data_IF_555880190610
#
_entry.id   IF_555880190610
#
_cell.length_a   1.000
_cell.length_b   1.000
_cell.length_c   1.000
_cell.angle_alpha   90.00
_cell.angle_beta   90.00
_cell.angle_gamma   90.00
#
_symmetry.space_group_name_H-M   'P 1'
#
loop_
_entity.id
_entity.type
_entity.pdbx_description
1 polymer ?
#
# COMPACT_ATOMS: atom_id res chain seq x y z
N UNK A 1 -17.76 4.72 -32.32
CA UNK A 1 -18.11 5.44 -33.47
C UNK A 1 -18.44 6.40 -33.62
N UNK A 2 -18.49 7.01 -34.45
CA UNK A 2 -19.19 8.22 -34.44
C UNK A 2 -20.47 8.82 -33.84
N UNK A 3 -21.11 7.68 -33.95
CA UNK A 3 -22.36 7.24 -33.08
C UNK A 3 -22.81 7.20 -31.94
N UNK A 4 -21.30 7.22 -30.96
CA UNK A 4 -21.36 7.19 -29.45
C UNK A 4 -21.56 5.12 -29.26
N UNK A 5 -21.32 4.54 -30.49
CA UNK A 5 -21.84 2.99 -29.76
C UNK A 5 -20.22 2.47 -29.41
N UNK A 6 -20.23 1.66 -28.52
CA UNK A 6 -18.90 0.84 -27.58
C UNK A 6 -19.17 -0.25 -28.44
N UNK A 7 -17.92 -0.87 -28.98
CA UNK A 7 -17.54 -1.85 -29.27
C UNK A 7 -16.68 -2.84 -28.36
N UNK A 8 -17.02 -4.14 -27.45
CA UNK A 8 -16.30 -5.01 -26.91
C UNK A 8 -15.37 -5.54 -27.64
N UNK A 9 -13.66 -4.69 -27.13
CA UNK A 9 -13.12 -5.55 -27.79
C UNK A 9 -11.95 -6.89 -26.90
N UNK A 10 -12.19 -7.14 -25.63
CA UNK A 10 -11.50 -8.01 -24.19
C UNK A 10 -12.96 -7.53 -23.43
N UNK A 11 -12.69 -8.98 -22.76
CA UNK A 11 -13.19 -9.19 -21.32
C UNK A 11 -11.77 -9.64 -20.34
N UNK A 12 -11.13 -8.51 -19.51
CA UNK A 12 -10.01 -9.26 -18.70
C UNK A 12 -10.28 -8.81 -17.32
N UNK A 13 -9.66 -9.81 -16.04
CA UNK A 13 -9.68 -10.05 -15.11
C UNK A 13 -8.36 -8.71 -14.69
N UNK A 14 -8.37 -8.15 -14.90
CA UNK A 14 -7.06 -6.16 -14.33
C UNK A 14 -6.75 -7.06 -13.23
N UNK A 15 -7.47 -6.73 -12.16
CA UNK A 15 -7.34 -7.16 -11.04
C UNK A 15 -7.83 -7.86 -10.16
N UNK A 16 -6.84 -9.00 -9.37
CA UNK A 16 -8.01 -10.13 -8.55
C UNK A 16 -7.03 -9.54 -7.47
N UNK A 17 -6.68 -8.42 -7.01
CA UNK A 17 -5.86 -8.31 -5.99
C UNK A 17 -6.50 -8.44 -4.29
N UNK A 18 -5.74 -9.18 -3.30
CA UNK A 18 -6.66 -9.44 -1.93
C UNK A 18 -5.98 -7.95 -1.48
N UNK A 19 -7.19 -7.88 -0.14
CA UNK A 19 -6.91 -6.27 0.33
C UNK A 19 -5.83 -6.36 1.20
N UNK A 20 -5.21 -5.17 0.70
CA UNK A 20 -3.65 -5.35 1.67
C UNK A 20 -3.85 -3.79 2.25
N UNK A 21 -3.66 -3.11 3.99
CA UNK A 21 -4.36 -2.26 4.46
C UNK A 21 -3.26 -0.77 4.28
N UNK A 22 -1.97 -1.49 3.86
CA UNK A 22 -1.35 -0.19 3.58
C UNK A 22 -1.24 0.33 2.27
N UNK A 23 -1.07 -0.77 1.16
CA UNK A 23 -1.32 -0.12 -0.07
C UNK A 23 -2.73 0.39 -0.19
N UNK A 24 -3.80 0.10 0.35
CA UNK A 24 -5.17 1.40 0.53
C UNK A 24 -4.91 2.48 1.27
N UNK A 25 -4.26 2.95 2.08
CA UNK A 25 -3.37 3.96 2.88
C UNK A 25 -3.02 4.75 1.60
N UNK A 26 -1.83 4.07 0.78
CA UNK A 26 -1.15 4.87 0.23
C UNK A 26 -1.86 5.03 -1.48
N UNK A 27 -2.88 4.54 -2.31
CA UNK A 27 -2.96 3.79 -3.21
C UNK A 27 -4.73 3.39 -3.04
N UNK A 28 -5.82 3.75 -3.90
CA UNK A 28 -6.82 2.82 -3.83
C UNK A 28 -6.94 1.33 -5.21
N UNK A 29 -6.83 0.37 -4.26
CA UNK A 29 -6.86 -0.78 -5.03
C UNK A 29 -8.49 -1.84 -5.38
N UNK A 30 -9.27 -0.95 -4.20
CA UNK A 30 -10.48 -1.62 -4.32
C UNK A 30 -11.44 -0.63 -5.18
N UNK A 31 -12.03 -1.27 -6.38
CA UNK A 31 -12.42 -0.86 -7.13
C UNK A 31 -14.05 -0.67 -7.15
N UNK A 32 -14.51 0.89 -6.91
CA UNK A 32 -15.92 1.80 -6.19
C UNK A 32 -17.26 0.23 -7.28
N UNK A 33 -16.74 0.06 -8.43
CA UNK A 33 -18.03 -1.31 -8.97
C UNK A 33 -18.19 -2.14 -8.27
N UNK A 34 -17.02 -2.56 -7.12
CA UNK A 34 -17.17 -4.05 -6.55
C UNK A 34 -17.10 -4.29 -5.60
N UNK A 35 -17.21 -2.75 -4.91
CA UNK A 35 -17.53 -2.80 -3.39
C UNK A 35 -18.74 -3.40 -2.65
N UNK A 36 -19.01 -4.22 -1.58
CA UNK A 36 -20.14 -3.87 -0.61
C UNK A 36 -19.96 -3.77 0.77
N UNK A 37 -20.43 -2.76 1.40
CA UNK A 37 -20.54 -2.80 2.79
C UNK A 37 -21.33 -2.62 3.50
N UNK A 38 -21.30 -2.85 5.15
CA UNK A 38 -23.10 -2.42 5.51
C UNK A 38 -22.91 -0.70 5.55
N UNK A 39 -24.16 -0.18 5.27
CA UNK A 39 -24.61 1.09 5.94
C UNK A 39 -24.08 1.81 7.02
N UNK A 40 -23.88 0.87 8.50
CA UNK A 40 -23.44 1.69 9.26
C UNK A 40 -21.99 2.16 9.07
N UNK A 41 -21.16 1.35 8.63
CA UNK A 41 -19.54 2.19 8.41
C UNK A 41 -19.87 2.92 7.32
N UNK A 42 -20.70 3.48 6.45
CA UNK A 42 -21.02 4.60 5.56
C UNK A 42 -21.29 5.94 6.70
N UNK A 43 -22.08 5.56 7.54
CA UNK A 43 -22.64 6.78 8.34
C UNK A 43 -21.53 6.66 9.66
N UNK A 44 -20.60 6.06 10.08
CA UNK A 44 -19.52 6.05 10.92
C UNK A 44 -18.12 6.73 10.15
N UNK A 45 -18.43 6.57 8.87
CA UNK A 45 -17.07 7.23 7.86
C UNK A 45 -17.45 8.37 7.93
N UNK A 46 -19.33 9.13 7.93
CA UNK A 46 -18.88 10.55 7.41
C UNK A 46 -19.24 10.49 5.86
N UNK A 47 -19.71 9.72 5.31
CA UNK A 47 -20.11 9.94 3.47
C UNK A 47 -19.29 9.93 2.59
N UNK A 48 -19.06 9.95 1.61
CA UNK A 48 -18.70 10.43 0.47
C UNK A 48 -18.32 11.88 0.76
N UNK A 49 -17.19 12.17 0.33
CA UNK A 49 -16.36 13.76 0.78
C UNK A 49 -16.82 14.63 -0.71
N UNK A 50 -18.08 15.28 -0.81
CA UNK A 50 -18.72 16.33 -1.89
C UNK A 50 -17.45 16.81 -2.53
N UNK A 51 -16.48 17.38 -1.64
CA UNK A 51 -15.74 18.42 -2.48
C UNK A 51 -14.23 18.01 -3.21
N UNK A 52 -14.17 16.54 -2.94
CA UNK A 52 -13.53 15.98 -3.67
C UNK A 52 -14.48 15.49 -5.51
N UNK A 53 -13.29 16.28 -6.46
CA UNK A 53 -13.50 15.74 -8.18
C UNK A 53 -13.03 14.61 -8.97
N UNK A 54 -12.05 14.20 -8.18
CA UNK A 54 -11.67 12.81 -8.26
C UNK A 54 -11.74 11.71 -7.17
N UNK A 55 -10.92 10.62 -7.55
CA UNK A 55 -10.69 9.65 -6.16
C UNK A 55 -11.65 9.67 -5.44
N UNK A 56 -13.09 9.97 -5.60
CA UNK A 56 -13.51 9.89 -4.46
C UNK A 56 -14.13 8.74 -3.90
N UNK A 57 -13.67 7.82 -4.38
CA UNK A 57 -13.80 6.35 -3.99
C UNK A 57 -13.14 6.11 -3.42
N UNK A 58 -11.89 6.26 -3.53
CA UNK A 58 -10.89 6.19 -2.69
C UNK A 58 -10.82 6.66 -1.55
N UNK A 59 -11.39 7.80 -1.23
CA UNK A 59 -11.39 8.69 0.03
C UNK A 59 -12.71 7.93 1.00
N UNK A 60 -13.45 7.31 0.81
CA UNK A 60 -14.82 6.83 1.47
C UNK A 60 -14.05 4.98 1.21
N UNK A 61 -13.20 3.92 0.37
CA UNK A 61 -12.78 3.10 0.90
C UNK A 61 -11.84 3.14 1.99
N UNK A 62 -10.75 4.63 2.07
CA UNK A 62 -9.76 4.43 2.91
C UNK A 62 -10.21 4.51 4.30
N UNK A 63 -11.26 5.59 4.33
CA UNK A 63 -12.27 5.90 5.48
C UNK A 63 -12.69 4.48 5.97
N UNK A 64 -13.37 3.79 5.24
CA UNK A 64 -13.83 2.44 5.71
C UNK A 64 -13.22 1.65 6.24
N UNK A 65 -11.88 1.66 5.57
CA UNK A 65 -10.11 0.87 6.27
C UNK A 65 -9.96 1.39 7.51
N UNK A 66 -10.05 2.20 7.91
CA UNK A 66 -9.95 2.27 9.62
C UNK A 66 -10.79 1.45 11.13
N UNK A 67 -12.20 1.11 10.27
CA UNK A 67 -12.87 0.44 10.85
C UNK A 67 -13.32 -1.21 10.43
N UNK A 68 -12.85 -1.70 9.58
CA UNK A 68 -12.87 -2.69 8.89
C UNK A 68 -11.54 -3.07 8.11
N UNK A 69 -11.26 -4.44 7.62
CA UNK A 69 -10.48 -4.82 6.86
C UNK A 69 -11.80 -5.59 5.32
N UNK A 70 -11.14 -5.31 4.15
CA UNK A 70 -11.79 -6.12 3.12
C UNK A 70 -11.12 -7.29 3.28
N UNK A 71 -12.96 -7.84 2.17
CA UNK A 71 -12.64 -9.23 2.18
C UNK A 71 -12.78 -9.31 0.81
N UNK A 72 -11.62 -9.64 -0.07
CA UNK A 72 -11.86 -10.20 -1.70
C UNK A 72 -12.40 -11.05 -1.67
N UNK A 73 -13.69 -11.16 -2.73
CA UNK A 73 -14.15 -12.19 -2.83
C UNK A 73 -13.50 -12.43 -4.56
N UNK A 74 -12.75 -13.65 -4.71
CA UNK A 74 -12.43 -14.10 -5.95
C UNK A 74 -13.11 -14.29 -6.73
N UNK A 75 -14.75 -13.88 -7.33
CA UNK A 75 -15.41 -13.62 -8.39
C UNK A 75 -15.56 -12.55 -8.68
N UNK A 76 -16.01 -12.28 -9.90
CA UNK A 76 -16.54 -11.26 -10.93
C UNK A 76 -17.76 -10.44 -10.25
N UNK A 77 -17.92 -9.55 -10.04
CA UNK A 77 -18.86 -9.33 -9.24
C UNK A 77 -19.50 -8.37 -9.90
N UNK A 78 -18.68 -7.59 -10.63
CA UNK A 78 -18.75 -6.38 -11.56
C UNK A 78 -18.24 -6.23 -13.02
N UNK A 79 -19.08 -5.58 -14.21
CA UNK A 79 -17.93 -5.48 -15.13
C UNK A 79 -18.35 -3.83 -15.10
N UNK A 80 -17.16 -3.09 -15.72
CA UNK A 80 -16.98 -1.50 -16.06
C UNK A 80 -16.29 -2.09 -17.46
N UNK A 81 -16.72 -1.13 -18.01
CA UNK A 81 -15.99 -0.57 -19.34
C UNK A 81 -14.33 -0.35 -19.42
N UNK A 82 -13.79 -0.61 -20.03
CA UNK A 82 -12.41 0.66 -20.22
C UNK A 82 -12.10 0.98 -21.52
N UNK A 83 -12.39 2.39 -21.69
CA UNK A 83 -11.89 2.49 -23.28
C UNK A 83 -10.05 2.52 -23.56
N UNK A 84 -10.60 2.17 -24.94
CA UNK A 84 -9.29 2.23 -25.45
C UNK A 84 -9.13 3.22 -26.49
N UNK A 85 -7.84 4.47 -26.42
CA UNK A 85 -7.62 5.79 -26.82
C UNK A 85 -7.65 6.91 -26.27
N UNK A 86 -8.57 7.72 -27.09
CA UNK A 86 -8.63 8.90 -26.55
C UNK A 86 -10.10 8.70 -25.23
N UNK A 87 -10.16 9.54 -24.49
CA UNK A 87 -11.41 8.97 -23.45
C UNK A 87 -11.22 10.33 -22.44
N UNK A 88 -12.63 10.53 -22.64
CA UNK A 88 -13.49 11.53 -21.70
C UNK A 88 -13.69 11.44 -20.51
N UNK A 89 -13.39 10.72 -19.83
CA UNK A 89 -13.21 10.07 -18.04
C UNK A 89 -12.88 11.46 -17.24
N UNK A 90 -13.53 11.60 -16.44
CA UNK A 90 -13.20 12.67 -15.62
C UNK A 90 -12.03 12.53 -14.64
N UNK A 91 -11.79 10.97 -14.50
CA UNK A 91 -10.35 10.52 -13.97
C UNK A 91 -9.56 10.84 -14.55
N UNK A 92 -9.53 10.57 -16.17
CA UNK A 92 -8.47 11.08 -17.54
C UNK A 92 -8.01 12.57 -17.59
N UNK A 93 -9.23 13.17 -17.75
CA UNK A 93 -9.06 14.78 -17.75
C UNK A 93 -8.46 15.33 -16.75
N UNK A 94 -8.67 15.18 -15.38
CA UNK A 94 -8.65 15.76 -14.26
C UNK A 94 -7.32 15.20 -14.27
N UNK A 95 -6.66 13.85 -14.08
CA UNK A 95 -5.16 13.86 -13.81
C UNK A 95 -4.29 15.20 -14.91
N UNK A 96 -5.04 15.75 -15.97
CA UNK A 96 -3.71 16.72 -16.66
C UNK A 96 -3.79 17.94 -15.93
N UNK A 97 -4.18 18.09 -14.63
CA UNK A 97 -4.17 18.99 -13.77
C UNK A 97 -3.57 18.70 -12.63
N UNK A 98 -1.81 18.49 -12.74
CA UNK A 98 -1.81 18.07 -12.04
C UNK A 98 -1.62 18.50 -10.25
N UNK A 99 -1.51 20.01 -10.15
CA UNK A 99 -2.00 20.76 -9.13
C UNK A 99 -3.43 20.33 -8.29
N UNK A 100 -4.42 20.57 -9.11
CA UNK A 100 -5.99 19.96 -8.58
C UNK A 100 -6.01 18.27 -8.25
N UNK A 101 -5.16 17.40 -9.01
CA UNK A 101 -5.17 16.04 -8.21
C UNK A 101 -3.85 15.92 -7.31
N UNK A 102 -2.85 16.57 -7.51
CA UNK A 102 -2.01 16.46 -5.97
C UNK A 102 -2.55 16.83 -5.19
N UNK A 103 -3.67 17.93 -4.54
CA UNK A 103 -4.27 18.66 -3.70
C UNK A 103 -5.43 17.62 -3.48
N UNK A 104 -6.38 16.88 -4.30
CA UNK A 104 -7.26 16.03 -4.11
C UNK A 104 -6.78 14.66 -3.05
N UNK A 105 -5.23 14.20 -3.97
CA UNK A 105 -4.94 12.92 -3.11
C UNK A 105 -4.36 13.35 -1.75
N UNK A 106 -3.84 14.61 -1.82
CA UNK A 106 -3.25 15.09 0.27
C UNK A 106 -4.37 15.33 0.50
N UNK A 107 -5.43 16.15 0.15
CA UNK A 107 -6.92 15.59 0.49
C UNK A 107 -6.55 14.48 1.31
N UNK A 108 -7.09 13.35 0.62
CA UNK A 108 -7.78 11.95 1.04
C UNK A 108 -6.70 11.74 1.83
N UNK A 109 -5.22 11.56 1.84
CA UNK A 109 -4.11 11.07 2.49
C UNK A 109 -4.29 11.96 4.07
N UNK A 110 -4.82 12.69 4.03
CA UNK A 110 -5.20 13.68 5.41
C UNK A 110 -6.01 13.43 5.92
N UNK A 111 -7.20 13.19 5.56
CA UNK A 111 -8.37 12.70 6.17
C UNK A 111 -8.32 11.59 6.92
N UNK A 112 -8.90 11.98 8.07
CA UNK A 112 -9.18 11.04 9.43
C UNK A 112 -10.70 10.98 9.75
N UNK A 113 -11.14 9.64 9.48
CA UNK A 113 -12.69 9.90 9.74
C UNK A 113 -12.80 9.49 11.26
N UNK A 114 -14.08 9.73 12.25
CA UNK A 114 -14.15 9.71 13.14
C UNK A 114 -13.54 8.67 14.30
N UNK A 115 -12.88 8.83 15.64
CA UNK A 115 -12.80 7.84 16.35
C UNK A 115 -13.92 7.29 17.21
N UNK A 116 -14.05 5.79 17.28
CA UNK A 116 -12.63 5.16 17.67
C UNK A 116 -12.01 4.37 16.30
N UNK A 117 -11.14 3.92 16.21
CA UNK A 117 -10.18 2.80 14.93
C UNK A 117 -10.54 1.74 15.49
N UNK A 118 -10.78 0.81 14.72
CA UNK A 118 -10.40 -0.62 15.07
C UNK A 118 -9.62 -1.46 13.92
N UNK A 119 -8.85 -0.66 13.17
CA UNK A 119 -7.72 -1.76 12.16
C UNK A 119 -6.72 -0.69 11.72
N UNK A 120 -7.00 0.39 12.08
CA UNK A 120 -5.90 1.26 11.78
C UNK A 120 -5.88 2.25 12.89
N UNK A 121 -4.05 2.13 13.68
CA UNK A 121 -3.60 3.09 14.40
C UNK A 121 -3.05 4.02 13.80
N UNK A 122 -2.74 4.89 14.77
CA UNK A 122 -2.26 6.60 15.01
C UNK A 122 -1.09 6.65 14.94
N UNK A 123 -0.11 7.62 14.06
CA UNK A 123 1.23 7.56 13.96
C UNK A 123 1.06 9.42 14.72
N UNK A 124 1.91 9.89 15.77
CA UNK A 124 2.94 10.81 16.37
C UNK A 124 3.90 11.11 15.48
N UNK A 125 4.39 12.17 14.61
CA UNK A 125 5.39 12.43 14.28
C UNK A 125 5.92 14.11 15.22
N UNK A 126 7.16 13.81 15.90
CA UNK A 126 7.39 14.57 16.71
C UNK A 126 9.00 15.46 15.76
N UNK A 127 8.55 16.71 15.44
CA UNK A 127 9.42 17.35 14.42
C UNK A 127 10.22 17.78 15.47
N UNK A 128 11.99 16.93 15.23
CA UNK A 128 13.16 17.63 16.21
C UNK A 128 13.83 18.42 15.45
N UNK A 129 13.77 19.87 16.41
CA UNK A 129 14.21 21.01 15.57
C UNK A 129 14.36 22.16 17.16
N UNK A 130 15.74 22.76 16.87
CA UNK A 130 16.09 23.67 18.01
C UNK A 130 15.40 24.97 17.78
N UNK A 131 15.12 25.20 16.46
CA UNK A 131 14.64 26.53 16.20
C UNK A 131 13.48 26.21 14.66
N UNK A 132 12.55 27.14 14.62
CA UNK A 132 11.97 27.94 13.51
C UNK A 132 12.41 28.43 12.54
N UNK A 133 13.06 27.74 11.45
CA UNK A 133 13.64 27.90 10.13
C UNK A 133 13.35 27.12 8.88
N UNK A 134 13.35 27.41 7.93
CA UNK A 134 13.28 27.15 6.34
C UNK A 134 13.06 25.51 6.49
N UNK A 135 14.33 24.54 6.84
CA UNK A 135 14.58 23.16 7.03
C UNK A 135 13.36 22.44 7.84
N UNK A 136 12.69 23.28 9.12
CA UNK A 136 12.01 23.17 10.11
C UNK A 136 10.27 23.38 9.00
N UNK A 137 10.25 24.56 8.44
CA UNK A 137 9.21 24.04 7.74
C UNK A 137 9.10 23.44 6.74
N UNK A 138 9.85 23.29 5.88
CA UNK A 138 10.23 22.34 4.79
C UNK A 138 10.02 20.75 5.46
N UNK A 139 10.12 20.41 6.23
CA UNK A 139 10.19 19.09 6.82
C UNK A 139 8.52 18.92 7.03
N UNK A 140 8.06 19.95 7.29
CA UNK A 140 6.13 19.79 7.93
C UNK A 140 5.71 19.62 6.54
N UNK A 141 6.31 20.26 5.40
CA UNK A 141 5.45 20.48 4.20
C UNK A 141 6.21 18.44 3.20
N UNK A 142 7.16 18.95 4.18
CA UNK A 142 7.90 17.63 3.17
C UNK A 142 6.90 16.43 4.06
N UNK A 143 6.52 16.14 5.16
CA UNK A 143 5.78 14.81 6.43
C UNK A 143 4.27 15.25 5.67
N UNK A 144 4.11 16.24 5.17
CA UNK A 144 2.27 16.00 4.40
C UNK A 144 2.12 15.47 3.37
N UNK A 145 3.06 15.52 2.65
CA UNK A 145 3.16 15.17 0.60
C UNK A 145 3.86 14.07 0.58
N UNK A 146 4.61 13.14 1.72
CA UNK A 146 5.23 11.79 1.50
C UNK A 146 5.01 10.78 2.73
N UNK A 147 4.14 11.56 3.38
CA UNK A 147 3.59 10.04 4.54
C UNK A 147 2.12 9.93 4.32
N UNK A 148 1.82 8.67 4.15
CA UNK A 148 0.56 8.45 3.73
C UNK A 148 -0.24 7.48 5.05
N UNK A 149 0.44 7.31 6.27
CA UNK A 149 0.29 6.56 6.87
C UNK A 149 -0.91 7.62 8.02
N UNK A 150 -1.96 7.31 8.50
CA UNK A 150 -2.63 8.44 9.07
C UNK A 150 -1.67 8.69 10.58
N UNK A 151 -2.04 10.24 10.45
CA UNK A 151 -0.44 10.61 11.33
C UNK A 151 -1.26 12.02 11.89
N UNK A 152 -0.74 12.47 13.10
CA UNK A 152 -0.45 13.86 13.87
C UNK A 152 0.76 14.65 13.78
N UNK A 153 1.38 15.35 13.32
CA UNK A 153 2.14 16.16 13.30
C UNK A 153 2.27 17.17 14.58
N UNK A 154 3.44 16.97 15.28
CA UNK A 154 3.82 17.62 16.67
C UNK A 154 5.00 18.72 16.46
N UNK A 155 4.92 19.69 16.44
CA UNK A 155 5.75 20.83 16.35
C UNK A 155 5.78 21.50 17.71
N UNK A 156 7.42 21.63 18.21
CA UNK A 156 8.07 22.24 19.14
C UNK A 156 8.38 23.50 18.48
N UNK A 157 7.11 24.88 19.15
CA UNK A 157 7.59 26.21 18.88
C UNK A 157 7.76 26.86 20.06
N UNK A 158 8.95 27.39 20.04
CA UNK A 158 8.70 28.72 21.07
C UNK A 158 7.89 29.71 21.57
N UNK A 159 8.10 29.49 23.27
CA UNK A 159 6.41 30.56 23.30
C UNK A 159 6.13 31.83 23.05
N UNK A 160 7.84 32.39 22.46
CA UNK A 160 7.94 34.01 21.45
C UNK A 160 7.22 33.61 19.87
N UNK A 161 7.62 33.27 19.36
CA UNK A 161 7.33 32.57 18.11
C UNK A 161 5.98 31.81 17.83
N UNK A 162 5.44 31.51 18.92
CA UNK A 162 4.01 30.68 19.00
C UNK A 162 2.83 31.12 18.84
N UNK A 163 2.32 32.33 18.78
CA UNK A 163 1.35 33.08 18.04
C UNK A 163 1.60 33.29 16.75
N UNK A 164 2.62 33.55 15.72
CA UNK A 164 2.68 34.03 14.32
C UNK A 164 3.17 32.82 13.92
N UNK A 165 3.49 31.89 14.36
CA UNK A 165 3.58 30.33 13.76
C UNK A 165 2.67 29.59 13.09
N UNK A 166 1.79 29.68 12.02
CA UNK A 166 0.82 29.30 11.38
C UNK A 166 1.09 28.65 10.36
N UNK A 167 1.00 27.29 10.59
CA UNK A 167 1.48 25.96 9.69
C UNK A 167 0.15 25.83 8.66
N UNK A 168 -0.30 25.67 7.71
CA UNK A 168 -1.12 25.54 6.41
C UNK A 168 -1.51 23.78 6.42
N UNK A 169 -0.40 23.17 6.86
CA UNK A 169 -0.51 21.88 7.13
C UNK A 169 -1.20 21.36 7.76
N UNK A 170 -2.44 20.11 7.47
CA UNK A 170 -3.52 20.16 8.38
C UNK A 170 -2.77 19.06 9.34
N UNK A 171 -3.44 18.35 9.94
CA UNK A 171 -3.14 17.35 11.65
C UNK A 171 -1.85 18.28 12.22
N UNK A 172 -1.40 19.67 12.15
CA UNK A 172 -0.36 19.76 12.56
C UNK A 172 -0.67 20.42 14.26
N UNK A 173 -0.31 20.19 15.27
CA UNK A 173 -0.31 20.49 16.42
C UNK A 173 0.97 21.33 17.10
N UNK A 174 0.71 22.90 17.56
CA UNK A 174 1.73 23.57 17.97
C UNK A 174 2.10 23.31 19.53
N UNK A 175 3.24 23.04 19.66
CA UNK A 175 3.51 22.55 21.36
C UNK A 175 4.41 24.14 21.71
N UNK A 176 4.20 24.30 22.46
CA UNK A 176 4.95 25.75 22.83
C UNK A 176 5.81 25.44 23.62
N UNK A 177 7.07 25.86 23.81
CA UNK A 177 8.22 25.17 24.40
C UNK A 177 8.88 26.09 24.86
N UNK A 178 10.11 26.02 25.90
CA UNK A 178 11.10 27.14 26.56
C UNK A 178 12.11 27.04 25.49
N UNK A 179 12.42 28.24 25.00
CA UNK A 179 13.59 28.72 24.32
C UNK A 179 15.08 27.56 24.83
N UNK A 180 15.25 27.58 26.17
CA UNK A 180 16.09 26.74 27.05
C UNK A 180 15.62 25.20 27.07
N UNK A 181 14.39 24.97 26.66
CA UNK A 181 14.36 23.56 26.60
C UNK A 181 15.05 22.85 25.54
N UNK A 182 16.02 21.84 26.20
CA UNK A 182 16.98 20.65 25.39
C UNK A 182 16.06 19.89 24.80
N UNK A 183 16.35 18.74 23.86
CA UNK A 183 16.01 18.29 22.59
C UNK A 183 15.16 17.14 23.54
N UNK A 184 15.47 16.52 24.39
CA UNK A 184 14.85 15.93 25.61
C UNK A 184 13.68 16.31 26.03
N UNK A 185 13.59 17.30 26.65
CA UNK A 185 12.63 18.28 27.07
C UNK A 185 11.44 18.55 26.33
N UNK A 186 11.92 18.97 25.24
CA UNK A 186 11.08 18.91 24.15
C UNK A 186 10.45 17.67 23.72
N UNK A 187 11.00 17.06 23.15
CA UNK A 187 10.49 15.46 23.32
C UNK A 187 9.22 15.20 24.40
N UNK A 188 9.45 15.50 25.44
CA UNK A 188 8.75 15.27 26.70
C UNK A 188 7.31 16.05 26.50
N UNK A 189 7.49 17.37 26.55
CA UNK A 189 6.55 17.89 26.49
C UNK A 189 5.48 17.49 25.08
N UNK A 190 6.20 17.47 24.02
CA UNK A 190 4.97 16.78 22.79
C UNK A 190 4.99 15.46 23.34
N UNK A 191 5.33 14.38 24.02
CA UNK A 191 4.85 13.15 24.72
C UNK A 191 3.49 13.41 25.42
N UNK A 192 3.94 14.06 26.41
CA UNK A 192 2.49 14.39 27.39
C UNK A 192 1.80 14.64 26.74
N UNK A 193 1.13 15.11 25.45
CA UNK A 193 -0.04 14.98 24.82
C UNK A 193 -0.37 13.82 23.46
N UNK A 194 0.35 13.09 22.96
CA UNK A 194 -0.02 12.03 22.30
C UNK A 194 -0.27 10.92 22.98
N UNK A 195 -1.72 11.00 22.14
CA UNK A 195 -2.68 9.82 22.25
C UNK A 195 -2.35 8.76 21.42
N UNK A 196 -1.19 8.68 20.23
CA UNK A 196 -0.88 7.77 19.10
C UNK A 196 -0.53 6.15 19.47
N UNK A 197 -0.77 5.19 19.75
CA UNK A 197 0.37 4.30 20.11
C UNK A 197 1.64 4.07 19.46
N UNK A 198 2.17 4.72 18.68
CA UNK A 198 3.15 4.79 17.81
C UNK A 198 3.76 6.34 18.06
N UNK A 199 4.72 6.87 18.09
CA UNK A 199 5.66 7.84 17.28
C UNK A 199 6.76 7.68 17.21
N UNK A 200 6.95 8.74 16.35
CA UNK A 200 8.23 8.93 15.30
C UNK A 200 8.78 9.85 15.84
N UNK A 201 9.63 9.96 16.11
CA UNK A 201 10.67 11.09 16.89
C UNK A 201 11.63 11.44 15.42
N UNK A 202 11.02 12.97 14.73
CA UNK A 202 11.44 12.92 12.83
C UNK A 202 12.53 14.32 13.25
N UNK A 203 13.88 14.12 13.08
CA UNK A 203 14.85 15.29 13.14
C UNK A 203 14.47 16.13 11.36
N UNK A 204 14.36 17.78 11.77
CA UNK A 204 14.37 18.49 10.88
C UNK A 204 15.23 18.33 9.73
N UNK A 205 14.77 18.52 8.19
CA UNK A 205 16.24 18.55 7.50
C UNK A 205 16.29 17.27 6.57
N UNK A 206 15.63 15.89 7.68
CA UNK A 206 15.91 14.44 6.55
C UNK A 206 15.72 15.07 5.03
N UNK A 207 16.19 14.35 3.86
CA UNK A 207 16.13 14.29 2.92
C UNK A 207 14.95 13.64 2.82
N UNK A 208 14.05 13.98 1.29
CA UNK A 208 12.81 13.05 0.53
C UNK A 208 13.63 12.24 -0.46
N UNK A 209 13.69 10.92 -0.43
CA UNK A 209 13.75 10.03 -1.42
C UNK A 209 13.01 10.28 -2.63
N UNK A 210 13.41 10.45 -3.57
CA UNK A 210 12.53 10.72 -4.77
C UNK A 210 11.65 9.81 -5.27
N UNK A 211 12.26 8.66 -5.30
CA UNK A 211 11.53 7.16 -6.21
C UNK A 211 11.01 6.40 -4.61
N UNK A 212 11.18 6.46 -3.47
CA UNK A 212 10.22 6.26 -2.47
C UNK A 212 9.30 7.05 -2.39
N UNK A 213 8.10 5.62 -2.26
CA UNK A 213 6.46 5.67 -1.73
C UNK A 213 6.65 5.62 -0.52
N UNK A 214 7.33 5.24 0.43
CA UNK A 214 7.17 5.05 2.40
C UNK A 214 8.19 5.91 2.71
N UNK A 215 8.29 6.93 3.26
CA UNK A 215 9.10 7.73 3.88
C UNK A 215 9.02 7.18 5.26
N UNK A 216 8.14 7.62 6.05
CA UNK A 216 8.39 6.73 7.81
C UNK A 216 7.70 5.72 7.87
N UNK A 217 6.82 5.04 6.73
CA UNK A 217 6.18 3.88 6.37
C UNK A 217 7.33 2.87 6.55
N UNK A 218 8.40 2.49 5.89
CA UNK A 218 10.08 1.85 6.08
C UNK A 218 10.29 1.45 7.26
N UNK A 219 10.26 2.72 8.27
CA UNK A 219 10.39 2.14 9.77
C UNK A 219 9.17 1.96 10.37
N UNK A 220 8.31 1.86 10.34
CA UNK A 220 7.15 2.10 10.89
C UNK A 220 6.66 0.74 10.67
N UNK A 221 6.46 0.21 9.87
CA UNK A 221 5.66 -1.39 9.01
C UNK A 221 6.02 -2.42 10.20
N UNK A 222 7.63 -2.05 10.06
CA UNK A 222 7.91 -3.41 11.09
C UNK A 222 7.69 -3.71 12.28
N UNK A 223 7.06 -2.54 13.04
CA UNK A 223 6.79 -1.95 14.41
C UNK A 223 5.02 -2.36 14.13
N UNK A 224 4.70 -2.18 13.22
CA UNK A 224 3.18 -2.33 13.22
C UNK A 224 3.37 -3.94 13.18
N UNK A 225 4.05 -4.82 12.84
CA UNK A 225 3.86 -6.13 12.19
C UNK A 225 4.70 -7.10 13.55
N UNK A 226 5.22 -6.23 14.33
CA UNK A 226 5.91 -6.94 15.82
C UNK A 226 5.42 -7.18 16.83
N UNK A 227 5.46 -7.85 17.36
CA UNK A 227 4.83 -7.72 18.98
C UNK A 227 5.97 -7.99 20.06
N UNK A 228 7.25 -7.77 19.32
CA UNK A 228 8.54 -7.64 19.82
C UNK A 228 8.65 -6.48 20.99
N UNK A 229 8.88 -6.80 21.96
CA UNK A 229 8.85 -5.56 23.34
C UNK A 229 10.39 -4.94 23.38
N UNK A 230 9.67 -3.27 23.84
CA UNK A 230 11.53 -2.65 22.97
C UNK A 230 12.30 -2.48 22.34
N UNK A 231 11.44 -2.59 21.42
CA UNK A 231 12.55 -2.55 19.72
C UNK A 231 11.58 -1.06 19.54
N UNK A 232 12.92 -0.22 18.77
CA UNK A 232 12.59 0.88 18.04
C UNK A 232 13.01 0.65 16.45
N UNK A 233 12.70 1.06 15.52
CA UNK A 233 13.16 1.38 14.16
C UNK A 233 13.89 2.75 13.80
N UNK A 234 14.80 2.83 13.49
CA UNK A 234 15.45 4.31 12.97
C UNK A 234 14.29 4.78 11.52
N UNK A 235 14.68 5.65 11.21
CA UNK A 235 14.77 6.26 10.26
C UNK A 235 15.61 5.91 9.19
N UNK A 236 15.10 5.70 7.92
CA UNK A 236 16.25 5.21 6.41
C UNK A 236 16.89 6.42 6.42
N UNK A 237 16.55 7.44 6.48
CA UNK A 237 17.73 8.54 6.04
C UNK A 237 18.31 9.16 6.77
N UNK A 238 17.86 8.17 8.39
CA UNK A 238 18.88 8.99 9.43
C UNK A 238 20.17 8.95 9.57
N UNK A 239 21.07 9.88 10.17
CA UNK A 239 22.75 9.66 10.24
C UNK A 239 23.47 10.04 11.49
N UNK A 240 24.19 9.99 12.03
CA UNK A 240 24.75 10.29 13.28
C UNK A 240 24.48 11.88 13.52
N UNK A 241 24.22 12.60 13.00
CA UNK A 241 23.53 14.20 13.10
C UNK A 241 22.65 14.21 13.12
N UNK A 242 21.79 13.79 12.44
CA UNK A 242 20.02 14.03 12.13
C UNK A 242 19.64 12.78 12.57
N UNK A 243 19.28 12.14 13.42
CA UNK A 243 18.56 11.00 14.00
C UNK A 243 17.42 11.42 14.33
N UNK A 244 16.29 9.83 13.79
CA UNK A 244 15.42 9.82 13.86
C UNK A 244 14.98 8.37 14.40
N UNK A 245 14.01 7.72 14.81
CA UNK A 245 13.53 6.10 14.78
C UNK A 245 12.21 6.29 15.57
N UNK A 246 11.30 5.18 15.36
CA UNK A 246 9.77 5.22 15.13
C UNK A 246 9.90 4.17 16.64
N UNK A 247 8.89 4.36 17.42
CA UNK A 247 8.84 3.49 18.83
C UNK A 247 7.24 3.55 18.92
N UNK A 248 7.19 2.58 19.63
CA UNK A 248 5.62 2.41 20.88
C UNK A 248 5.90 3.43 21.90
N UNK A 249 4.43 4.82 21.78
CA UNK A 249 4.70 5.71 22.62
C UNK A 249 4.79 5.52 24.10
N UNK A 250 3.84 3.94 24.61
CA UNK A 250 4.12 3.71 26.19
C UNK A 250 6.00 3.46 26.07
N UNK A 251 6.53 2.72 25.30
CA UNK A 251 7.71 2.27 25.39
C UNK A 251 9.10 3.70 25.41
N UNK A 252 8.65 4.84 24.69
CA UNK A 252 9.39 5.52 24.65
C UNK A 252 9.13 6.67 25.79
N UNK A 253 7.80 6.20 26.07
CA UNK A 253 7.18 7.65 27.15
C UNK A 253 7.74 6.89 28.92
N UNK A 254 7.94 5.51 28.66
CA UNK A 254 8.77 5.11 29.81
C UNK A 254 10.12 5.14 30.02
N UNK A 255 10.54 5.00 28.98
CA UNK A 255 11.96 5.14 28.88
C UNK A 255 12.51 6.99 29.15
N UNK A 256 11.62 7.92 28.41
CA UNK A 256 11.80 9.14 29.21
C UNK A 256 11.26 9.79 30.77
N UNK A 257 10.53 8.82 31.14
CA UNK A 257 10.32 9.13 32.69
C UNK A 257 11.31 8.56 33.38
N UNK A 258 12.02 7.52 33.04
CA UNK A 258 13.02 6.57 34.22
C UNK A 258 14.46 7.61 33.91
N UNK A 259 14.60 8.11 32.68
CA UNK A 259 16.16 8.15 32.02
C UNK A 259 15.91 9.76 31.67
N UNK A 260 14.99 10.70 31.70
CA UNK A 260 14.55 12.14 31.67
C UNK A 260 15.85 12.67 31.45
N UNK A 261 16.84 12.85 32.25
CA UNK A 261 18.14 13.46 32.59
C UNK A 261 19.16 12.69 31.71
N UNK A 262 19.03 11.79 31.01
CA UNK A 262 20.06 11.60 30.22
C UNK A 262 20.16 11.81 28.49
N UNK A 263 20.70 12.11 27.61
CA UNK A 263 20.11 12.45 26.55
C UNK A 263 19.61 11.53 25.95
N UNK A 264 19.02 11.80 24.64
CA UNK A 264 17.37 11.40 23.93
C UNK A 264 18.01 9.76 23.53
N UNK A 265 18.71 9.82 22.91
CA UNK A 265 19.69 8.20 22.96
C UNK A 265 19.68 7.62 23.62
N UNK A 266 20.71 7.88 24.70
CA UNK A 266 21.25 7.15 25.95
C UNK A 266 20.08 7.02 26.81
N UNK A 267 19.08 7.82 27.03
CA UNK A 267 17.72 7.51 27.85
C UNK A 267 16.91 6.42 26.95
N UNK A 268 16.77 6.18 25.75
CA UNK A 268 16.11 4.85 24.68
C UNK A 268 17.17 3.75 25.28
N UNK A 269 18.32 3.42 24.73
CA UNK A 269 19.53 2.94 25.42
C UNK A 269 19.41 2.11 26.73
N UNK A 270 19.48 3.21 28.08
CA UNK A 270 19.43 2.87 29.17
C UNK A 270 18.10 1.69 29.47
N UNK A 271 16.78 2.60 28.72
CA UNK A 271 15.58 1.71 28.80
C UNK A 271 15.49 0.28 28.47
N UNK A 272 16.98 -0.37 27.48
CA UNK A 272 17.06 -1.21 27.19
C UNK A 272 16.08 -1.65 25.88
N UNK A 273 16.07 -0.38 24.84
CA UNK A 273 15.52 -0.23 23.88
C UNK A 273 16.28 -0.54 23.18
N UNK A 274 16.23 -1.52 21.86
CA UNK A 274 16.79 -1.75 21.03
C UNK A 274 16.61 -1.42 19.47
N UNK A 275 17.28 -0.51 19.03
CA UNK A 275 17.11 0.65 17.57
C UNK A 275 18.09 0.20 17.11
N UNK A 276 17.62 -0.35 15.57
CA UNK A 276 17.87 -0.52 14.11
C UNK A 276 17.65 -0.15 13.16
N UNK A 277 18.19 -0.05 11.81
CA UNK A 277 17.58 -0.17 10.90
C UNK A 277 16.57 -0.74 10.20
N UNK A 278 15.51 -0.65 9.89
CA UNK A 278 14.98 -2.21 8.90
C UNK A 278 15.56 -2.70 7.94
N UNK A 279 15.36 -3.82 7.58
CA UNK A 279 15.77 -4.80 6.66
C UNK A 279 14.80 -4.85 5.50
N UNK A 280 15.47 -4.36 4.28
CA UNK A 280 14.66 -4.70 3.08
C UNK A 280 13.32 -5.53 3.23
N UNK A 281 13.42 -6.66 3.66
CA UNK A 281 12.23 -7.39 3.48
C UNK A 281 11.48 -7.04 4.75
N UNK A 282 11.51 -6.60 5.30
CA UNK A 282 10.87 -5.55 6.88
C UNK A 282 10.12 -4.54 5.80
N UNK A 283 10.25 -4.04 4.75
CA UNK A 283 9.66 -2.93 3.95
C UNK A 283 8.37 -2.83 3.84
N UNK A 284 7.22 -1.88 3.72
CA UNK A 284 5.69 -2.15 2.82
C UNK A 284 6.33 -2.52 1.80
N UNK A 285 5.45 -3.28 1.22
CA UNK A 285 5.03 -3.36 -0.45
C UNK A 285 5.49 -4.24 -1.04
N UNK A 286 6.39 -5.66 -0.23
CA UNK A 286 7.52 -6.62 -0.62
C UNK A 286 6.44 -7.29 -1.92
N UNK A 287 5.10 -7.35 -1.82
CA UNK A 287 4.71 -7.77 -2.79
C UNK A 287 4.76 -7.50 -4.10
N UNK A 288 4.36 -6.09 -4.31
CA UNK A 288 4.79 -4.78 -5.29
C UNK A 288 6.06 -4.84 -5.98
N UNK A 289 6.73 -5.32 -4.78
CA UNK A 289 8.41 -5.11 -5.46
C UNK A 289 8.82 -6.16 -5.80
N UNK A 290 8.45 -7.67 -5.38
CA UNK A 290 8.54 -8.85 -6.10
C UNK A 290 7.89 -8.94 -7.34
N UNK A 291 6.33 -8.26 -7.42
CA UNK A 291 5.74 -8.27 -8.35
C UNK A 291 6.45 -7.35 -9.51
N UNK A 292 6.77 -6.39 -9.39
CA UNK A 292 7.66 -5.86 -9.98
C UNK A 292 8.72 -6.28 -11.12
N UNK A 293 9.63 -6.87 -10.10
CA UNK A 293 10.80 -7.91 -10.00
C UNK A 293 10.15 -9.18 -11.82
N UNK A 294 8.95 -9.52 -11.22
CA UNK A 294 9.07 -10.77 -12.08
C UNK A 294 8.69 -10.31 -13.25
N UNK A 295 7.35 -9.07 -13.71
CA UNK A 295 7.61 -8.40 -14.76
C UNK A 295 8.77 -7.79 -15.55
N UNK A 296 10.02 -7.62 -14.70
CA UNK A 296 10.60 -7.42 -15.74
C UNK A 296 11.86 -8.50 -16.11
N UNK A 297 11.61 -9.78 -15.34
CA UNK A 297 12.06 -10.54 -15.79
C UNK A 297 11.43 -11.31 -17.48
N UNK A 298 9.87 -11.24 -17.12
CA UNK A 298 9.16 -11.50 -18.61
C UNK A 298 9.66 -10.48 -19.29
N UNK A 299 9.69 -9.23 -19.52
CA UNK A 299 10.44 -8.36 -20.35
C UNK A 299 11.89 -8.81 -21.13
N UNK A 300 12.85 -9.25 -20.23
CA UNK A 300 14.27 -9.95 -20.41
C UNK A 300 13.73 -11.57 -21.40
N UNK A 301 12.48 -12.25 -21.18
CA UNK A 301 12.15 -13.06 -21.97
C UNK A 301 12.34 -14.51 -21.15
N UNK A 302 13.05 -14.14 -19.92
CA UNK A 302 13.47 -15.72 -19.16
C UNK A 302 12.07 -15.61 -17.99
N UNK A 303 11.04 -16.52 -18.59
CA UNK A 303 9.08 -16.80 -18.81
C UNK A 303 9.63 -17.76 -17.15
N UNK A 304 10.11 -18.80 -17.11
CA UNK A 304 10.76 -19.51 -16.11
C UNK A 304 10.88 -19.25 -15.01
N UNK A 305 11.94 -18.36 -14.95
CA UNK A 305 12.25 -17.51 -13.59
C UNK A 305 11.06 -16.73 -13.24
N UNK A 306 10.26 -16.03 -13.93
CA UNK A 306 8.92 -15.50 -13.98
C UNK A 306 8.10 -16.44 -13.21
N UNK A 307 7.97 -17.44 -13.97
CA UNK A 307 6.91 -18.16 -13.19
C UNK A 307 6.85 -18.99 -12.00
N UNK A 308 8.69 -19.33 -11.81
CA UNK A 308 8.96 -19.44 -10.23
C UNK A 308 8.70 -18.06 -9.08
N UNK A 309 9.08 -16.83 -9.92
CA UNK A 309 8.80 -15.75 -9.03
C UNK A 309 7.18 -15.70 -8.42
N UNK A 310 6.18 -16.05 -9.37
CA UNK A 310 4.99 -15.80 -9.85
C UNK A 310 4.65 -16.80 -8.65
N UNK A 311 4.94 -18.04 -8.45
CA UNK A 311 4.44 -19.27 -7.87
C UNK A 311 4.81 -19.01 -6.26
N UNK A 312 6.20 -18.14 -6.03
CA UNK A 312 6.30 -17.66 -4.40
C UNK A 312 5.37 -16.42 -4.36
N UNK A 313 5.22 -15.62 -5.27
CA UNK A 313 4.11 -14.68 -4.56
C UNK A 313 2.92 -15.13 -4.16
N UNK A 314 2.41 -16.82 -5.24
CA UNK A 314 1.23 -16.86 -5.09
C UNK A 314 1.02 -17.48 -3.23
N UNK A 315 1.89 -18.10 -2.74
CA UNK A 315 2.32 -19.08 -1.95
C UNK A 315 2.61 -17.85 -0.45
N UNK A 316 3.35 -16.61 -0.58
CA UNK A 316 3.64 -16.07 0.85
C UNK A 316 2.90 -14.60 0.57
N UNK A 317 1.93 -14.23 -0.38
CA UNK A 317 1.70 -12.85 -0.45
C UNK A 317 -0.30 -13.74 -0.91
N UNK A 318 -0.34 -14.14 -0.90
CA UNK A 318 -1.85 -14.44 -1.38
C UNK A 318 -2.03 -13.96 -2.92
N UNK A 319 -3.17 -13.10 -3.33
CA UNK A 319 -3.34 -12.83 -4.61
C UNK A 319 -3.65 -14.43 -5.88
N UNK A 320 -3.90 -15.57 -5.41
CA UNK A 320 -3.12 -16.77 -5.49
C UNK A 320 -3.84 -16.97 -6.62
N UNK A 321 -5.50 -16.75 -7.34
CA UNK A 321 -5.99 -16.71 -8.43
C UNK A 321 -5.30 -15.96 -9.87
N UNK A 322 -4.66 -14.61 -9.27
CA UNK A 322 -3.99 -14.12 -9.96
C UNK A 322 -2.98 -14.46 -11.03
N UNK A 323 -1.85 -15.00 -9.52
CA UNK A 323 -0.42 -15.36 -9.60
C UNK A 323 -0.20 -16.25 -10.19
N UNK A 324 -1.53 -17.58 -10.26
CA UNK A 324 -1.72 -18.31 -11.09
C UNK A 324 -1.74 -18.85 -12.25
N UNK A 325 -2.40 -17.42 -12.78
CA UNK A 325 -2.71 -17.44 -13.84
C UNK A 325 -1.58 -16.85 -14.75
N UNK A 326 -0.92 -15.65 -14.10
CA UNK A 326 0.15 -15.50 -14.45
C UNK A 326 1.20 -16.33 -14.50
N UNK A 327 1.05 -17.07 -13.57
CA UNK A 327 2.33 -18.32 -13.90
C UNK A 327 1.72 -19.16 -15.05
N UNK A 328 0.71 -18.93 -15.12
CA UNK A 328 0.33 -20.42 -16.06
C UNK A 328 0.63 -19.42 -17.51
N UNK A 329 0.63 -18.44 -18.06
CA UNK A 329 0.81 -17.66 -19.19
C UNK A 329 2.56 -17.56 -19.25
N UNK A 330 3.14 -17.50 -18.42
CA UNK A 330 4.65 -17.43 -18.29
C UNK A 330 5.59 -19.17 -18.20
N UNK A 331 4.80 -20.27 -17.99
CA UNK A 331 4.80 -21.30 -17.99
C UNK A 331 4.38 -21.78 -19.94
N UNK A 332 3.39 -21.32 -20.31
CA UNK A 332 3.16 -21.41 -21.87
C UNK A 332 4.20 -20.90 -23.07
N UNK A 333 4.67 -19.58 -22.19
CA UNK A 333 5.68 -18.83 -22.61
C UNK A 333 7.08 -19.07 -23.31
N UNK A 334 7.63 -19.39 -21.97
CA UNK A 334 9.02 -20.58 -21.69
C UNK A 334 9.05 -21.92 -22.11
N UNK A 335 7.90 -22.29 -22.52
CA UNK A 335 7.68 -23.76 -23.57
C UNK A 335 7.43 -25.17 -22.67
N UNK A 336 6.82 -24.51 -21.19
CA UNK A 336 6.34 -25.62 -20.77
C UNK A 336 4.93 -26.12 -20.54
N UNK A 337 4.81 -26.48 -21.67
CA UNK A 337 2.96 -25.93 -22.47
C UNK A 337 2.10 -27.51 -21.30
N UNK A 338 2.41 -28.64 -20.86
CA UNK A 338 1.85 -29.29 -20.63
C UNK A 338 1.14 -28.72 -18.64
N UNK A 339 2.43 -27.97 -17.86
CA UNK A 339 2.54 -27.77 -17.06
C UNK A 339 1.33 -26.63 -17.12
N UNK A 340 1.26 -25.61 -18.17
CA UNK A 340 0.95 -24.57 -18.68
C UNK A 340 -0.85 -25.31 -18.14
N UNK A 341 -1.33 -26.10 -19.00
CA UNK A 341 -2.25 -26.86 -19.40
C UNK A 341 -2.88 -27.25 -17.87
N UNK A 342 -2.37 -28.20 -17.40
CA UNK A 342 -2.34 -28.25 -16.04
C UNK A 342 -2.64 -27.36 -15.12
N UNK A 343 -2.07 -26.75 -14.60
CA UNK A 343 -2.66 -25.61 -13.68
C UNK A 343 -3.43 -24.33 -14.19
N UNK A 344 -3.65 -24.19 -15.33
CA UNK A 344 -4.69 -23.15 -16.39
C UNK A 344 -6.13 -23.93 -15.77
N UNK A 345 -6.12 -25.05 -15.98
CA UNK A 345 -7.49 -26.06 -15.69
C UNK A 345 -7.40 -26.07 -14.24
N UNK A 346 -6.83 -26.04 -13.47
CA UNK A 346 -7.44 -26.10 -11.72
C UNK A 346 -8.18 -24.57 -12.11
N UNK A 347 -7.25 -23.56 -12.45
CA UNK A 347 -7.88 -22.12 -12.35
C UNK A 347 -9.05 -22.22 -12.82
N UNK A 348 -9.63 -22.54 -13.99
CA UNK A 348 -10.67 -22.83 -14.13
C UNK A 348 -11.58 -23.53 -14.19
N UNK A 349 -10.82 -24.35 -13.33
CA UNK A 349 -12.27 -25.29 -12.71
C UNK A 349 -12.89 -24.23 -10.71
N UNK A 350 -11.98 -23.08 -10.44
CA UNK A 350 -12.22 -22.04 -10.18
C UNK A 350 -12.87 -21.29 -10.31
N UNK A 351 -12.07 -20.50 -11.66
CA UNK A 351 -13.08 -19.30 -11.95
C UNK A 351 -12.46 -19.46 -13.19
N UNK A 352 -13.11 -19.57 -14.66
CA UNK A 352 -12.63 -19.55 -15.85
C UNK A 352 -12.82 -17.72 -16.47
N UNK A 353 -11.92 -17.25 -17.01
CA UNK A 353 -11.70 -15.75 -18.17
C UNK A 353 -11.33 -15.85 -19.07
N UNK A 354 -11.67 -14.92 -19.93
CA UNK A 354 -11.32 -14.83 -21.75
C UNK A 354 -9.77 -14.98 -21.64
N UNK A 355 -9.11 -14.72 -20.99
CA UNK A 355 -7.73 -14.62 -21.09
C UNK A 355 -7.22 -16.08 -20.61
N UNK A 356 -7.53 -16.74 -19.13
CA UNK A 356 -7.77 -17.67 -18.70
C UNK A 356 -7.73 -19.03 -20.13
N UNK A 357 -9.14 -18.78 -20.57
CA UNK A 357 -9.15 -19.81 -22.09
C UNK A 357 -8.38 -19.55 -22.99
N UNK A 358 -8.01 -18.69 -23.37
CA UNK A 358 -7.28 -18.03 -24.15
C UNK A 358 -6.12 -18.82 -24.16
N UNK A 359 -5.07 -18.78 -23.28
CA UNK A 359 -4.19 -19.60 -22.61
C UNK A 359 -4.09 -20.68 -22.66
N UNK A 360 -5.16 -21.69 -22.25
CA UNK A 360 -5.62 -23.31 -22.24
C UNK A 360 -5.94 -23.38 -23.59
N UNK A 361 -6.20 -22.63 -24.82
CA UNK A 361 -6.77 -23.42 -26.03
C UNK A 361 -5.37 -22.72 -26.76
N UNK A 362 -4.24 -21.45 -26.59
CA UNK A 362 -2.87 -21.57 -27.19
C UNK A 362 -2.54 -22.79 -26.77
N UNK A 363 -2.75 -22.87 -25.49
CA UNK A 363 -1.27 -24.25 -25.03
C UNK A 363 -1.35 -25.49 -25.88
N UNK A 364 -3.00 -25.83 -25.85
CA UNK A 364 -3.78 -26.94 -26.59
C UNK A 364 -3.37 -26.94 -28.13
N UNK A 365 -3.55 -25.74 -28.67
CA UNK A 365 -3.63 -25.72 -30.03
C UNK A 365 -1.71 -25.89 -30.99
N UNK A 366 -0.49 -25.77 -30.07
CA UNK A 366 1.10 -25.85 -29.86
C UNK A 366 0.72 -27.42 -29.83
N UNK A 367 0.17 -27.87 -28.70
CA UNK A 367 0.14 -29.46 -28.87
C UNK A 367 -0.35 -30.28 -29.90
N UNK A 368 -0.98 -29.81 -30.95
CA UNK A 368 -2.10 -29.54 -31.73
C UNK A 368 -3.58 -30.94 -31.43
N UNK A 369 -3.40 -30.27 -30.39
CA UNK A 369 -4.80 -30.67 -29.46
C UNK A 369 -5.85 -30.23 -29.82
N UNK A 370 -6.40 -29.70 -31.64
CA UNK A 370 -7.03 -29.07 -31.88
C UNK A 370 -8.71 -28.66 -31.31
N UNK A 371 -9.14 -30.16 -31.37
CA UNK A 371 -10.66 -30.20 -30.59
C UNK A 371 -10.85 -29.82 -29.75
N UNK A 372 -9.85 -29.95 -28.49
CA UNK A 372 -9.73 -28.91 -27.38
C UNK A 372 -9.54 -27.83 -27.02
N UNK A 373 -8.49 -27.40 -28.10
CA UNK A 373 -8.66 -25.86 -28.01
C UNK A 373 -9.57 -24.92 -28.83
N UNK A 374 -9.95 -25.34 -29.89
CA UNK A 374 -11.51 -25.12 -30.29
C UNK A 374 -12.56 -24.81 -29.18
N UNK A 375 -12.84 -25.88 -28.21
CA UNK A 375 -14.04 -25.70 -27.10
C UNK A 375 -12.97 -24.54 -26.35
N UNK A 376 -11.95 -24.89 -26.00
CA UNK A 376 -11.79 -23.63 -25.10
C UNK A 376 -11.39 -22.04 -25.45
N UNK A 377 -11.39 -22.05 -26.93
CA UNK A 377 -11.77 -20.58 -27.48
C UNK A 377 -13.02 -20.75 -27.50
N UNK A 378 -14.01 -21.29 -27.94
CA UNK A 378 -15.48 -20.95 -27.74
C UNK A 378 -16.00 -20.95 -26.18
N UNK A 379 -15.46 -21.44 -25.24
CA UNK A 379 -15.69 -21.07 -24.03
C UNK A 379 -15.31 -19.43 -24.05
N UNK A 380 -14.01 -19.37 -24.22
CA UNK A 380 -13.52 -17.52 -24.25
C UNK A 380 -14.64 -16.72 -25.28
N UNK A 381 -15.08 -17.26 -26.09
CA UNK A 381 -16.76 -16.45 -26.65
C UNK A 381 -17.85 -15.97 -25.95
N UNK A 382 -17.91 -17.33 -25.59
CA UNK A 382 -19.39 -17.35 -24.94
C UNK A 382 -18.91 -16.47 -23.76
N UNK A 383 -17.58 -16.83 -22.90
CA UNK A 383 -17.14 -15.82 -22.05
C UNK A 383 -17.63 -13.99 -22.34
N UNK A 384 -16.95 -13.50 -23.44
CA UNK A 384 -16.99 -12.09 -24.32
C UNK A 384 -18.56 -11.86 -24.22
N UNK A 385 -19.37 -12.80 -25.12
CA UNK A 385 -20.73 -12.52 -24.86
C UNK A 385 -21.65 -12.02 -23.88
N UNK A 386 -21.15 -12.74 -22.48
CA UNK A 386 -21.88 -12.36 -21.45
C UNK A 386 -22.97 -13.64 -21.59
N UNK A 387 -22.61 -14.95 -21.79
CA UNK A 387 -23.46 -16.59 -21.84
C UNK A 387 -23.06 -16.72 -19.93
N UNK A 388 -24.25 -17.25 -19.25
CA UNK A 388 -24.03 -17.05 -17.53
C UNK A 388 -22.72 -18.28 -17.23
N UNK A 389 -22.10 -18.17 -16.41
CA UNK A 389 -21.77 -19.86 -16.04
C UNK A 389 -22.41 -20.12 -15.08
N UNK A 390 -22.16 -21.92 -15.44
CA UNK A 390 -22.97 -22.59 -14.11
C UNK A 390 -21.89 -22.51 -12.74
N UNK A 391 -21.94 -21.47 -11.85
CA UNK A 391 -21.11 -21.31 -11.18
C UNK A 391 -21.19 -22.97 -9.68
N UNK A 392 -20.26 -23.33 -10.02
CA UNK A 392 -20.23 -24.24 -8.44
C UNK A 392 -20.06 -23.78 -7.34
N UNK A 393 -20.82 -24.07 -6.42
CA UNK A 393 -20.08 -23.14 -5.00
C UNK A 393 -18.89 -23.96 -4.37
N UNK A 394 -18.00 -22.88 -4.57
CA UNK A 394 -16.85 -23.80 -3.45
C UNK A 394 -16.90 -24.23 -2.54
N UNK A 395 -16.99 -25.65 -1.86
CA UNK A 395 -16.59 -26.43 -1.12
C UNK A 395 -15.55 -25.54 0.11
N UNK A 396 -15.71 -25.35 1.17
CA UNK A 396 -15.00 -24.90 1.99
C UNK A 396 -14.17 -25.77 2.96
N UNK A 397 -12.60 -25.68 2.32
CA UNK A 397 -11.63 -26.32 2.92
C UNK A 397 -10.18 -25.30 2.96
N UNK A 398 -9.97 -24.51 4.03
CA UNK A 398 -9.02 -23.57 3.78
C UNK A 398 -7.91 -24.65 5.03
N UNK A 399 -7.13 -25.26 4.51
CA UNK A 399 -6.01 -25.84 5.54
C UNK A 399 -5.13 -24.68 5.73
N UNK A 400 -4.76 -23.59 6.83
CA UNK A 400 -3.94 -23.32 7.35
C UNK A 400 -3.03 -23.82 7.56
N UNK A 401 -1.76 -24.05 6.32
CA UNK A 401 -0.30 -24.55 6.60
C UNK A 401 0.92 -23.41 7.12
N UNK A 402 0.82 -23.72 8.09
CA UNK A 402 1.96 -22.68 8.85
C UNK A 402 3.35 -23.17 8.48
N UNK A 403 4.49 -22.74 8.28
CA UNK A 403 6.08 -22.98 7.75
C UNK A 403 7.19 -21.89 8.15
N UNK A 404 8.09 -22.05 8.92
CA UNK A 404 8.65 -21.35 9.34
C UNK A 404 9.87 -20.63 8.05
N UNK A 405 10.25 -20.11 8.17
CA UNK A 405 11.08 -18.98 6.90
C UNK A 405 12.47 -19.53 7.10
N UNK A 406 12.66 -19.89 5.55
CA UNK A 406 13.94 -20.22 4.82
C UNK A 406 14.45 -19.07 4.02
N UNK A 407 16.04 -18.93 4.29
CA UNK A 407 16.51 -17.55 3.58
C UNK A 407 16.73 -17.20 2.20
N UNK A 408 15.47 -16.37 1.80
CA UNK A 408 15.87 -16.20 0.13
C UNK A 408 16.91 -14.72 0.49
N UNK A 409 17.40 -14.93 -0.72
CA UNK A 409 18.28 -13.51 -1.20
C UNK A 409 18.02 -13.06 -2.26
N UNK A 410 17.37 -11.68 -2.14
CA UNK A 410 17.04 -10.72 -3.41
C UNK A 410 18.07 -9.99 -3.82
N UNK A 411 18.31 -10.45 -5.55
CA UNK A 411 19.52 -9.80 -6.67
C UNK A 411 18.30 -8.50 -7.13
N UNK A 412 19.04 -6.78 -6.97
CA UNK A 412 18.74 -6.09 -7.12
C UNK A 412 19.10 -5.49 -8.68
N UNK A 413 18.25 -5.46 -9.66
CA UNK A 413 18.94 -4.71 -10.41
C UNK A 413 18.43 -3.31 -10.67
N UNK A 414 19.17 -2.37 -11.27
CA UNK A 414 18.74 -1.14 -11.33
C UNK A 414 17.26 -0.59 -12.15
N UNK A 415 16.56 -0.19 -11.34
CA UNK A 415 15.69 1.24 -12.33
C UNK A 415 14.95 0.96 -13.60
N UNK A 416 14.09 0.99 -13.46
CA UNK A 416 13.16 1.76 -14.02
C UNK A 416 11.58 2.24 -13.66
N UNK A 417 11.09 2.77 -13.10
CA UNK A 417 9.99 3.24 -12.30
C UNK A 417 8.57 3.79 -13.57
N UNK A 418 8.34 2.77 -14.06
CA UNK A 418 7.12 3.30 -15.03
C UNK A 418 6.22 3.55 -14.21
N UNK A 419 5.31 5.07 -15.00
CA UNK A 419 4.67 6.19 -14.25
C UNK A 419 3.29 5.37 -13.92
N UNK A 420 2.79 5.37 -12.82
CA UNK A 420 1.62 5.08 -12.40
C UNK A 420 0.89 6.85 -12.21
N UNK A 421 0.88 7.53 -13.49
CA UNK A 421 0.32 8.57 -14.16
C UNK A 421 -1.01 8.39 -14.38
#
# INVERSE_FOLDING_TARGET
>A
MADGRRIVLAKNVEISRDYDQMVMLQFNHVLHVSVMHRKDLLERAGGYNENLNVLIDWDLNRKLCFYTDFLHVPVVTGEYYGPVGECDRISVQRRKDVNDYLRNLLTIRTTRPPKPWDRVQDLSILVLSDQINDPFNQTIQDLWSHVFYPNQIYAAVPREQADSWNPTTPNTVKVKVDWRDDAGQRVDRMLAICQSPFTALFPAGLPVEKDESAWVERSLYPLLNSSEPNVGFELIESSPRQWGAVFRTSELRRAREQFGHLQLRESIQAAGIAVRKPKLEEYPFQFDYILAGAEQVELEGDWLRAAAIYDYLAEHFGNTLWMQIRRAHALHRGGQRQAAIDLIRQVNQVRPSVSSRLIEGRALAQKKEYRQAIEAFEQARLILEGAEYPTKKPNQARKRIRMEPTAFQPVLSQQESGPWT
#
